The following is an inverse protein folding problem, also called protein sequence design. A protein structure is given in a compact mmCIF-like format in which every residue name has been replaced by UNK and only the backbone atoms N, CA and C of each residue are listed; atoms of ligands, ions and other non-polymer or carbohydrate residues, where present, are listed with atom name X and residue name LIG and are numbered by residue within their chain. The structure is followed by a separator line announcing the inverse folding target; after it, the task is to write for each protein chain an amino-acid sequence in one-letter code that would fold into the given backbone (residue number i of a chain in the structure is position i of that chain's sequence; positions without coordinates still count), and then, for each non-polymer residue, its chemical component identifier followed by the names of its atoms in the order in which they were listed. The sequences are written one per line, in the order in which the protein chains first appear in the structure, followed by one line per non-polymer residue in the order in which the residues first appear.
data_IF_242297437914
#
_entry.id   IF_242297437914
#
_cell.length_a   1.000
_cell.length_b   1.000
_cell.length_c   1.000
_cell.angle_alpha   90.00
_cell.angle_beta   90.00
_cell.angle_gamma   90.00
#
_symmetry.space_group_name_H-M   'P 1'
#
loop_
_entity.id
_entity.type
_entity.pdbx_description
1 polymer ?
#
# COMPACT_ATOMS: atom_id res chain seq x y z
N UNK A 1 -17.60 -10.84 -46.45
CA UNK A 1 -16.77 -11.75 -45.85
C UNK A 1 -15.60 -11.14 -45.20
N UNK A 2 -14.90 -10.27 -46.31
CA UNK A 2 -13.86 -9.93 -45.80
C UNK A 2 -13.60 -8.91 -44.99
N UNK A 3 -14.86 -8.01 -45.23
CA UNK A 3 -15.02 -6.76 -44.24
C UNK A 3 -15.17 -7.58 -42.69
N UNK A 4 -16.19 -8.45 -42.32
CA UNK A 4 -16.57 -8.97 -41.31
C UNK A 4 -15.61 -9.33 -40.19
N UNK A 5 -14.57 -10.25 -41.73
CA UNK A 5 -13.08 -10.68 -40.70
C UNK A 5 -12.05 -9.65 -40.00
N UNK A 6 -12.33 -8.21 -40.85
CA UNK A 6 -11.34 -7.21 -40.54
C UNK A 6 -11.81 -6.91 -39.56
N UNK A 7 -12.99 -5.89 -38.91
CA UNK A 7 -14.09 -5.71 -38.20
C UNK A 7 -14.13 -7.08 -36.72
N UNK A 8 -13.61 -8.19 -36.88
CA UNK A 8 -13.22 -9.41 -35.64
C UNK A 8 -12.28 -9.32 -35.39
N UNK A 9 -10.99 -8.92 -36.27
CA UNK A 9 -9.86 -8.41 -35.82
C UNK A 9 -9.59 -7.43 -34.32
N UNK A 10 -10.59 -5.90 -34.95
CA UNK A 10 -10.14 -4.66 -34.18
C UNK A 10 -10.91 -5.24 -32.72
N UNK A 11 -12.18 -5.91 -32.59
CA UNK A 11 -12.28 -6.52 -31.17
C UNK A 11 -11.41 -7.65 -30.57
N UNK A 12 -10.48 -7.83 -31.08
CA UNK A 12 -9.33 -8.48 -30.40
C UNK A 12 -8.01 -8.18 -30.04
N UNK A 13 -8.49 -6.37 -30.63
CA UNK A 13 -7.05 -5.37 -29.90
C UNK A 13 -7.81 -4.19 -28.85
N UNK A 14 -8.40 -4.52 -28.36
CA UNK A 14 -9.11 -3.45 -27.74
C UNK A 14 -9.12 -4.23 -26.05
N UNK A 15 -8.28 -5.09 -25.83
CA UNK A 15 -8.09 -6.00 -24.89
C UNK A 15 -7.22 -5.67 -23.75
N UNK A 16 -7.13 -4.17 -23.52
CA UNK A 16 -5.71 -4.10 -22.88
C UNK A 16 -6.35 -3.03 -21.84
N UNK A 17 -7.31 -3.08 -21.19
CA UNK A 17 -7.67 -2.44 -19.48
C UNK A 17 -6.80 -2.94 -18.86
N UNK A 18 -6.13 -2.72 -18.27
CA UNK A 18 -4.74 -2.83 -17.50
C UNK A 18 -5.63 -2.15 -16.38
N UNK A 19 -6.59 -1.97 -15.79
CA UNK A 19 -7.35 -1.10 -14.64
C UNK A 19 -6.49 -1.10 -13.73
N UNK A 20 -5.75 0.19 -13.54
CA UNK A 20 -4.53 0.57 -12.54
C UNK A 20 -5.60 0.51 -11.25
N UNK A 21 -5.51 -0.84 -10.76
CA UNK A 21 -6.11 -0.61 -9.44
C UNK A 21 -5.13 -1.67 -8.91
N UNK A 22 -5.11 -0.92 -7.42
CA UNK A 22 -4.62 -2.24 -6.34
C UNK A 22 -5.11 -3.35 -6.47
N UNK A 23 -4.31 -4.00 -5.95
CA UNK A 23 -4.52 -5.41 -5.67
C UNK A 23 -5.21 -5.77 -4.13
N UNK A 24 -6.27 -5.86 -3.63
CA UNK A 24 -6.63 -6.12 -2.56
C UNK A 24 -5.01 -7.66 -1.53
N UNK A 25 -5.07 -7.39 -0.73
CA UNK A 25 -4.01 -8.53 -0.03
C UNK A 25 -4.93 -8.88 1.24
N UNK A 26 -4.35 -10.07 1.60
CA UNK A 26 -4.92 -10.52 3.21
C UNK A 26 -3.58 -10.50 3.96
N UNK A 27 -3.86 -10.40 5.02
CA UNK A 27 -2.76 -11.15 6.01
C UNK A 27 -3.53 -12.43 6.95
N UNK A 28 -2.55 -13.32 7.39
CA UNK A 28 -2.76 -14.34 7.59
C UNK A 28 -2.52 -14.89 8.84
N UNK A 29 -3.37 -15.80 9.82
CA UNK A 29 -2.72 -15.26 11.82
C UNK A 29 -1.36 -15.68 11.90
N UNK A 30 -0.31 -16.06 11.06
CA UNK A 30 0.88 -15.78 10.84
C UNK A 30 1.43 -14.65 10.67
N UNK A 31 0.46 -13.56 10.68
CA UNK A 31 1.16 -12.26 9.80
C UNK A 31 1.64 -12.25 8.36
N UNK A 32 1.75 -13.88 7.72
CA UNK A 32 1.90 -13.49 6.29
C UNK A 32 1.09 -12.85 4.93
N UNK A 33 1.17 -12.13 4.54
CA UNK A 33 0.83 -10.84 3.04
C UNK A 33 0.93 -12.24 2.18
N UNK A 34 -0.87 -12.35 2.10
CA UNK A 34 -0.91 -13.22 0.98
C UNK A 34 -1.23 -12.25 -0.49
N UNK A 35 -1.39 -12.49 -1.75
CA UNK A 35 -1.37 -11.84 -2.86
C UNK A 35 -0.56 -11.34 -3.39
N UNK A 36 0.69 -11.13 -2.89
CA UNK A 36 1.68 -10.50 -3.84
C UNK A 36 2.74 -11.67 -4.64
N UNK A 37 3.18 -10.79 -4.98
CA UNK A 37 4.10 -11.82 -6.21
C UNK A 37 5.21 -12.68 -5.70
N UNK A 38 5.58 -13.52 -6.28
CA UNK A 38 6.86 -14.29 -5.66
C UNK A 38 8.45 -13.98 -5.58
N UNK A 39 8.63 -12.71 -6.49
CA UNK A 39 9.18 -11.62 -6.17
C UNK A 39 9.62 -10.91 -4.83
N UNK A 40 8.54 -10.67 -4.12
CA UNK A 40 8.43 -9.94 -2.79
C UNK A 40 8.07 -10.77 -1.70
N UNK A 41 8.23 -12.06 -2.36
CA UNK A 41 8.26 -13.18 -0.87
C UNK A 41 9.52 -13.52 -0.28
N UNK A 42 9.87 -13.61 0.92
CA UNK A 42 8.40 -13.41 1.97
C UNK A 42 8.22 -12.30 2.26
N UNK A 43 6.86 -12.05 2.61
CA UNK A 43 6.05 -10.82 2.94
C UNK A 43 5.47 -10.94 3.71
N UNK A 44 5.45 -10.42 5.01
CA UNK A 44 5.17 -10.55 6.36
C UNK A 44 4.85 -9.08 7.29
N UNK A 45 3.76 -9.01 8.09
CA UNK A 45 2.91 -7.56 9.02
C UNK A 45 2.75 -8.33 10.01
N UNK A 46 3.80 -7.58 11.10
CA UNK A 46 3.76 -8.06 12.46
C UNK A 46 2.18 -6.83 13.23
N UNK A 47 1.30 -7.22 13.31
CA UNK A 47 0.61 -5.75 13.34
C UNK A 47 0.74 -5.10 15.00
N UNK A 48 1.09 -6.83 15.92
CA UNK A 48 1.58 -6.26 17.50
C UNK A 48 2.99 -5.40 17.39
N UNK A 49 4.05 -5.26 16.55
CA UNK A 49 5.31 -4.89 16.47
C UNK A 49 5.83 -3.33 15.50
N UNK A 50 4.32 -3.79 14.73
CA UNK A 50 4.14 -3.01 13.22
C UNK A 50 5.49 -3.07 13.05
N UNK A 51 5.87 -4.61 12.50
CA UNK A 51 6.98 -4.74 11.51
C UNK A 51 6.47 -5.20 9.92
N UNK A 52 7.00 -4.20 9.13
CA UNK A 52 6.92 -4.98 7.77
C UNK A 52 8.34 -5.50 7.24
N UNK A 53 8.30 -6.84 6.79
CA UNK A 53 8.98 -7.61 6.03
C UNK A 53 8.93 -8.29 4.21
N UNK A 54 9.51 -7.62 3.62
CA UNK A 54 9.28 -7.92 2.33
C UNK A 54 10.96 -8.12 1.72
N UNK A 55 10.51 -9.52 1.42
CA UNK A 55 11.64 -10.23 0.48
C UNK A 55 12.64 -10.31 1.94
N UNK A 56 14.06 -9.70 1.90
CA UNK A 56 15.03 -9.65 2.38
C UNK A 56 15.63 -8.18 3.11
N UNK A 57 14.13 -7.43 3.76
CA UNK A 57 14.70 -5.93 3.72
C UNK A 57 13.30 -6.19 5.06
N UNK A 58 13.70 -5.75 5.90
CA UNK A 58 12.80 -5.24 6.92
C UNK A 58 12.51 -3.66 7.74
N UNK A 59 11.84 -3.54 8.05
CA UNK A 59 11.22 -1.85 9.31
C UNK A 59 10.42 -2.24 10.08
N UNK A 60 10.75 -2.11 10.98
CA UNK A 60 9.89 -1.91 12.54
C UNK A 60 9.80 -0.20 12.66
N UNK A 61 8.39 0.21 12.59
CA UNK A 61 7.91 1.23 11.95
C UNK A 61 7.88 2.66 13.48
N UNK A 62 8.63 3.17 13.05
CA UNK A 62 9.17 4.08 14.51
C UNK A 62 8.07 4.93 15.07
N UNK A 63 7.89 4.96 16.33
CA UNK A 63 6.80 5.58 17.09
C UNK A 63 6.08 6.49 16.65
N UNK A 64 6.70 7.60 16.00
CA UNK A 64 5.65 8.49 15.23
C UNK A 64 4.66 8.21 14.28
N UNK A 65 4.72 7.14 13.80
CA UNK A 65 4.05 5.96 12.79
C UNK A 65 3.37 5.47 13.27
N UNK A 66 3.70 4.68 14.46
CA UNK A 66 2.49 3.91 14.95
C UNK A 66 1.20 4.87 15.10
N UNK A 67 1.12 5.47 15.62
CA UNK A 67 -0.04 6.71 16.06
C UNK A 67 -0.76 6.53 14.94
N UNK A 68 -0.85 6.57 13.75
CA UNK A 68 -1.32 6.49 12.74
C UNK A 68 -2.85 4.51 12.55
N UNK A 69 -2.00 3.98 13.24
CA UNK A 69 -2.20 2.66 13.29
C UNK A 69 -3.39 2.04 14.62
N UNK A 70 -2.68 3.47 15.73
CA UNK A 70 -3.79 2.94 17.02
C UNK A 70 -4.33 4.37 17.54
N UNK A 71 -4.56 5.29 16.98
CA UNK A 71 -5.39 6.34 17.22
C UNK A 71 -6.82 6.06 16.65
N UNK A 72 -7.22 5.09 16.07
CA UNK A 72 -8.45 4.56 16.15
C UNK A 72 -8.49 3.48 17.36
N UNK A 73 -10.11 3.66 17.71
CA UNK A 73 -10.60 2.64 18.98
C UNK A 73 -10.78 1.66 18.31
N UNK A 74 -11.30 1.11 16.93
CA UNK A 74 -11.49 -0.24 16.41
C UNK A 74 -10.86 -0.02 15.21
N UNK A 75 -9.87 -0.13 14.99
CA UNK A 75 -8.96 -0.04 13.55
C UNK A 75 -9.38 -0.80 12.38
N UNK A 76 -9.37 -1.23 11.39
CA UNK A 76 -9.75 -1.55 10.52
C UNK A 76 -8.69 -1.46 9.72
N UNK A 77 -7.83 -2.23 9.18
CA UNK A 77 -6.75 -2.27 8.72
C UNK A 77 -7.07 -2.85 7.23
N UNK A 78 -6.35 -2.37 6.16
CA UNK A 78 -6.77 -3.32 4.39
C UNK A 78 -5.24 -2.77 4.09
N UNK A 79 -4.87 -4.36 3.64
CA UNK A 79 -3.61 -4.18 2.81
C UNK A 79 -3.98 -4.11 1.00
N UNK A 80 -3.50 -3.08 0.35
CA UNK A 80 -3.54 -3.30 -1.01
C UNK A 80 -1.67 -3.15 -1.67
N UNK A 81 -1.95 -3.49 -3.11
CA UNK A 81 -0.48 -3.20 -3.56
C UNK A 81 -0.71 -3.17 -4.73
N UNK A 82 0.45 -2.37 -6.20
CA UNK A 82 0.46 -2.18 -7.12
C UNK A 82 1.81 -2.65 -7.54
N UNK A 83 1.60 -3.00 -8.85
CA UNK A 83 2.99 -3.66 -9.21
C UNK A 83 2.71 -3.88 -10.84
N UNK A 84 2.26 -3.08 -11.80
CA UNK A 84 1.32 -3.38 -12.96
C UNK A 84 1.65 -2.21 -14.03
N UNK A 85 2.59 -0.94 -13.29
CA UNK A 85 2.76 0.12 -13.95
C UNK A 85 3.93 0.19 -14.03
N UNK A 86 4.12 1.19 -15.00
CA UNK A 86 5.84 1.91 -15.42
C UNK A 86 6.39 2.11 -13.72
N UNK A 87 7.88 1.91 -13.46
CA UNK A 87 8.18 2.73 -12.50
C UNK A 87 8.56 3.89 -12.22
N UNK A 88 8.64 4.77 -13.46
CA UNK A 88 8.91 5.93 -14.01
C UNK A 88 7.92 6.98 -13.38
N UNK A 89 6.58 6.35 -13.28
CA UNK A 89 6.02 7.14 -12.62
C UNK A 89 5.77 7.35 -11.04
N UNK A 90 5.59 5.98 -10.85
CA UNK A 90 5.35 5.50 -9.25
C UNK A 90 6.69 4.56 -8.95
N UNK A 91 7.02 4.13 -7.69
CA UNK A 91 7.61 2.95 -7.26
C UNK A 91 6.54 1.86 -7.18
N UNK A 92 6.66 0.42 -7.46
CA UNK A 92 5.63 -0.92 -6.73
C UNK A 92 5.51 -0.17 -5.35
N UNK A 93 4.20 0.00 -4.87
CA UNK A 93 4.10 0.03 -3.43
C UNK A 93 3.13 -0.97 -2.98
N UNK A 94 3.09 -0.99 -1.73
CA UNK A 94 1.90 -1.22 -0.79
C UNK A 94 1.65 -0.55 0.29
N UNK A 95 0.26 -0.39 0.35
CA UNK A 95 -0.89 0.58 0.76
C UNK A 95 -1.35 -0.11 2.37
N UNK A 96 -1.15 0.43 3.30
CA UNK A 96 -1.84 0.27 4.41
C UNK A 96 -3.23 1.65 4.72
N UNK A 97 -4.37 1.01 4.27
CA UNK A 97 -5.68 2.07 4.27
C UNK A 97 -5.94 1.40 5.65
N UNK A 98 -5.83 2.41 7.22
CA UNK A 98 -6.32 1.97 8.32
C UNK A 98 -7.56 3.29 8.42
N UNK A 99 -8.44 2.33 9.05
CA UNK A 99 -10.36 2.93 9.52
C UNK A 99 -11.03 2.73 10.45
N UNK A 100 -11.78 3.63 11.02
CA UNK A 100 -12.91 3.01 11.47
C UNK A 100 -14.12 3.79 11.68
N UNK A 101 -14.76 2.75 11.20
CA UNK A 101 -16.62 3.15 11.31
C UNK A 101 -17.05 3.82 12.03
N UNK A 102 -16.10 4.41 13.16
CA UNK A 102 -17.32 5.40 14.23
C UNK A 102 -16.38 6.53 14.37
N UNK A 103 -16.01 6.79 12.76
CA UNK A 103 -15.26 8.11 12.81
C UNK A 103 -15.34 8.20 11.29
N UNK A 104 -15.21 9.35 10.82
CA UNK A 104 -15.30 10.03 9.55
C UNK A 104 -13.73 10.15 8.57
N UNK A 105 -12.97 9.75 9.59
CA UNK A 105 -11.76 10.06 8.88
C UNK A 105 -10.60 8.25 9.06
N UNK A 106 -9.45 8.26 7.86
CA UNK A 106 -8.95 7.04 8.33
C UNK A 106 -7.80 7.87 7.70
N UNK A 107 -6.42 7.08 7.81
CA UNK A 107 -5.01 7.19 7.12
C UNK A 107 -4.33 6.21 5.99
N UNK A 108 -4.04 6.52 5.40
CA UNK A 108 -3.24 5.63 4.49
C UNK A 108 -1.68 5.93 4.55
N UNK A 109 -0.57 5.05 4.64
CA UNK A 109 0.24 4.86 4.73
C UNK A 109 1.17 3.96 3.32
N UNK A 110 1.93 4.45 2.71
CA UNK A 110 2.11 4.26 1.13
C UNK A 110 3.89 3.97 1.41
N UNK A 111 4.29 2.69 1.10
CA UNK A 111 5.60 2.20 1.01
C UNK A 111 5.69 1.62 0.11
N UNK A 112 7.28 1.79 -0.38
CA UNK A 112 8.26 0.83 -1.80
C UNK A 112 8.09 -0.71 -1.47
N UNK A 113 7.83 -1.31 -2.47
CA UNK A 113 7.58 -2.79 -2.20
C UNK A 113 9.30 -3.53 -2.21
N UNK A 114 9.96 -2.58 -2.80
CA UNK A 114 11.21 -3.14 -3.12
C UNK A 114 12.61 -2.53 -2.17
N UNK A 115 12.02 -1.58 -1.83
CA UNK A 115 13.26 -0.28 -0.81
C UNK A 115 12.81 -0.53 0.42
N UNK A 116 11.16 -0.68 0.86
CA UNK A 116 10.14 -0.46 2.11
C UNK A 116 10.66 1.44 1.95
N UNK A 117 11.20 2.21 1.46
CA UNK A 117 11.24 3.49 1.77
C UNK A 117 9.46 4.13 1.81
N UNK A 118 9.38 4.86 2.69
CA UNK A 118 7.98 5.88 2.90
C UNK A 118 7.74 6.55 1.43
N UNK A 119 6.60 6.25 1.04
CA UNK A 119 6.61 6.87 -0.20
C UNK A 119 5.41 8.43 0.73
N UNK A 120 4.76 8.10 1.24
CA UNK A 120 3.54 8.91 1.69
C UNK A 120 3.21 8.42 2.90
N UNK A 121 2.49 9.24 4.20
CA UNK A 121 1.04 9.27 4.36
C UNK A 121 0.16 10.23 4.00
N UNK A 122 -1.17 10.01 4.16
CA UNK A 122 -2.14 11.10 3.94
C UNK A 122 -3.62 10.77 4.99
N UNK A 123 -4.17 11.70 5.65
CA UNK A 123 -4.63 11.44 6.25
C UNK A 123 -6.50 11.86 5.16
N UNK A 124 -7.21 11.19 5.08
CA UNK A 124 -8.41 11.34 4.56
C UNK A 124 -9.56 11.35 5.48
N UNK A 125 -10.63 12.42 5.11
CA UNK A 125 -11.86 13.05 5.94
C UNK A 125 -13.30 13.41 5.12
N UNK A 126 -13.81 12.28 5.05
CA UNK A 126 -14.95 12.05 4.42
C UNK A 126 -15.87 12.73 5.39
N UNK A 127 -17.07 13.73 4.70
CA UNK A 127 -18.08 14.68 5.40
C UNK A 127 -19.07 15.11 4.41
N UNK A 128 -20.05 14.27 4.80
CA UNK A 128 -21.00 14.03 3.57
C UNK A 128 -20.84 13.50 2.15
N UNK A 129 -20.94 13.99 1.02
CA UNK A 129 -20.29 13.30 -0.07
C UNK A 129 -18.98 13.62 -0.65
N UNK A 130 -17.88 14.66 -0.22
CA UNK A 130 -17.23 15.17 -0.14
C UNK A 130 -15.67 14.62 1.05
N UNK A 131 -14.33 14.45 0.16
CA UNK A 131 -13.43 13.95 0.78
C UNK A 131 -12.37 15.23 0.85
N UNK A 132 -11.88 15.38 2.12
CA UNK A 132 -10.38 15.93 2.33
C UNK A 132 -9.33 15.13 2.74
N UNK A 133 -8.51 15.42 2.39
CA UNK A 133 -6.95 15.21 2.37
C UNK A 133 -6.23 16.13 2.96
N UNK A 134 -6.23 16.52 4.11
CA UNK A 134 -5.20 17.69 4.82
C UNK A 134 -3.83 16.56 5.02
N UNK A 135 -2.88 17.62 4.57
CA UNK A 135 -1.51 17.52 4.79
C UNK A 135 -0.93 16.81 5.46
N UNK A 136 0.04 16.02 5.78
CA UNK A 136 0.49 15.39 6.91
C UNK A 136 2.63 15.87 6.76
N UNK A 137 2.61 16.81 7.39
CA UNK A 137 4.26 17.03 7.71
C UNK A 137 4.39 15.91 8.79
N UNK A 138 5.41 15.18 8.32
CA UNK A 138 6.12 14.36 9.19
C UNK A 138 7.21 15.20 9.37
N UNK A 139 7.74 15.26 11.08
CA UNK A 139 8.87 15.60 11.28
C UNK A 139 10.13 15.22 11.13
N UNK A 140 11.17 15.61 10.56
CA UNK A 140 12.81 15.38 10.16
C UNK A 140 12.93 14.13 10.89
N UNK A 141 13.09 14.51 11.88
CA UNK A 141 13.38 13.57 13.34
C UNK A 141 12.09 11.89 12.93
N UNK A 142 11.50 12.13 12.44
CA UNK A 142 10.45 11.02 12.35
C UNK A 142 11.29 10.33 10.95
N UNK A 143 11.24 10.78 10.30
CA UNK A 143 11.66 10.83 8.41
C UNK A 143 12.76 9.61 8.67
N UNK A 144 13.74 10.68 9.28
CA UNK A 144 15.12 10.22 9.89
C UNK A 144 14.80 8.71 10.56
N UNK A 145 14.32 8.11 11.77
CA UNK A 145 14.18 7.43 12.27
C UNK A 145 13.63 6.04 11.05
N UNK A 146 12.84 6.29 10.56
CA UNK A 146 12.01 5.83 9.69
C UNK A 146 13.07 5.08 8.58
N UNK A 147 14.15 6.31 8.02
CA UNK A 147 14.77 5.50 7.02
C UNK A 147 16.23 4.87 7.38
N UNK A 148 16.61 5.07 9.08
CA UNK A 148 17.14 4.18 9.28
C UNK A 148 16.84 3.10 10.22
N UNK A 149 15.62 3.12 10.04
CA UNK A 149 15.25 1.79 10.05
C UNK A 149 14.79 0.74 9.42
N UNK A 150 15.19 0.48 8.36
CA UNK A 150 14.98 -0.20 6.89
C UNK A 150 16.32 -0.91 7.45
N UNK A 151 16.38 -2.31 7.29
CA UNK A 151 17.55 -3.10 7.18
C UNK A 151 17.21 -4.39 6.00
N UNK A 152 18.83 -4.20 5.38
CA UNK A 152 18.65 -5.68 4.67
C UNK A 152 19.24 -6.99 5.72
N UNK A 153 18.20 -7.96 5.27
CA UNK A 153 18.15 -8.85 5.96
C UNK A 153 19.24 -10.09 5.82
N UNK A 154 20.45 -10.66 6.28
CA UNK A 154 21.66 -11.55 5.73
C UNK A 154 21.31 -13.22 5.65
#
# INVERSE_FOLDING_TARGET
MKTLLILISFLFLSNSNVIHQDTPLQIDENGNIIGLPKEFSPAKFDLNKKALRINDKEIVFPKCLNYYFEEHKNPKLNLSASWYHSKEIMPYYLNFDISDKSVNYGYTILVDLETLELIYINKSITKGNTTYNPEIELEEKCLTEYKNGIKTLN
#
